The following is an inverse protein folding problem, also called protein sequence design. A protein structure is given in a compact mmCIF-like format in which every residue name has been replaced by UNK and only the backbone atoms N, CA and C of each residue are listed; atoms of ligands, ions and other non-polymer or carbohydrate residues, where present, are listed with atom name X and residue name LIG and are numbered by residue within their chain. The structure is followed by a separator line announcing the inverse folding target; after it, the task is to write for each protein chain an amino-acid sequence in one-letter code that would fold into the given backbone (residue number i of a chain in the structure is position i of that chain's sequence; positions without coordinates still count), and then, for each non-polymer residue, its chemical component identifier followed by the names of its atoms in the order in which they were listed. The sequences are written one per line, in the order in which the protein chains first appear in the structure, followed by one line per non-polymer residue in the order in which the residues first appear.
data_IF_363936036498
#
_entry.id   IF_363936036498
#
_cell.length_a   1.000
_cell.length_b   1.000
_cell.length_c   1.000
_cell.angle_alpha   90.00
_cell.angle_beta   90.00
_cell.angle_gamma   90.00
#
_symmetry.space_group_name_H-M   'P 1'
#
loop_
_entity.id
_entity.type
_entity.pdbx_description
1 polymer ?
#
# COMPACT_ATOMS: atom_id res chain seq x y z
N UNK A 1 14.25 15.52 -1.85
CA UNK A 1 12.75 15.02 -2.05
C UNK A 1 12.86 14.86 -0.13
N UNK A 2 11.41 15.33 0.15
CA UNK A 2 11.65 14.67 1.33
C UNK A 2 10.27 13.91 1.50
N UNK A 3 11.88 12.66 1.66
CA UNK A 3 11.58 11.31 2.23
C UNK A 3 10.65 10.82 2.73
N UNK A 4 10.45 11.61 4.15
CA UNK A 4 9.08 12.04 5.15
C UNK A 4 7.64 11.51 5.00
N UNK A 5 7.01 12.41 3.97
CA UNK A 5 6.27 12.33 3.62
C UNK A 5 5.77 11.46 2.35
N UNK A 6 6.90 10.82 2.01
CA UNK A 6 6.64 9.33 1.52
C UNK A 6 6.27 8.12 1.89
N UNK A 7 7.23 8.13 3.53
CA UNK A 7 6.90 7.02 4.12
C UNK A 7 5.84 6.93 4.91
N UNK A 8 5.05 8.42 5.32
CA UNK A 8 4.12 8.65 5.67
C UNK A 8 2.51 8.43 5.13
N UNK A 9 3.07 8.24 3.47
CA UNK A 9 1.75 8.06 2.90
C UNK A 9 1.82 6.59 2.46
N UNK A 10 2.94 5.71 2.74
CA UNK A 10 2.82 4.88 2.58
C UNK A 10 2.32 4.18 3.62
N UNK A 11 2.83 4.20 4.95
CA UNK A 11 2.56 3.69 6.22
C UNK A 11 0.94 4.21 6.63
N UNK A 12 0.12 5.31 5.71
CA UNK A 12 -1.27 5.98 6.04
C UNK A 12 -2.01 4.53 5.16
N UNK A 13 -1.56 3.89 3.92
CA UNK A 13 -1.94 3.31 3.15
C UNK A 13 -1.77 1.81 3.29
N UNK A 14 -0.38 1.17 3.92
CA UNK A 14 -0.75 0.41 4.13
C UNK A 14 -1.48 -0.02 5.42
N UNK A 15 -1.38 0.94 6.52
CA UNK A 15 -2.36 0.84 7.84
C UNK A 15 -4.57 1.10 7.31
N UNK A 16 -4.11 1.97 6.36
CA UNK A 16 -6.00 1.97 6.00
C UNK A 16 -6.27 0.15 4.95
N UNK A 17 -4.88 -0.04 4.41
CA UNK A 17 -5.16 -1.51 3.83
C UNK A 17 -5.54 -2.47 4.69
N UNK A 18 -4.82 -2.84 6.06
CA UNK A 18 -4.97 -3.73 7.45
C UNK A 18 -6.00 -3.25 7.54
N UNK A 19 -6.83 -2.03 7.97
CA UNK A 19 -7.62 -1.95 8.80
C UNK A 19 -9.23 -1.96 7.66
N UNK A 20 -9.18 -2.14 6.60
CA UNK A 20 -9.98 -2.63 5.49
C UNK A 20 -10.08 -3.85 4.95
N UNK A 21 -9.28 -4.65 5.24
CA UNK A 21 -9.16 -6.13 4.80
C UNK A 21 -9.06 -7.08 6.17
N UNK A 22 -8.85 -8.38 6.10
CA UNK A 22 -8.54 -9.32 6.53
C UNK A 22 -7.63 -9.17 7.24
N UNK A 23 -7.02 -8.40 7.04
CA UNK A 23 -5.55 -8.37 7.93
C UNK A 23 -4.56 -9.76 7.40
N UNK A 24 -4.75 -10.26 6.38
CA UNK A 24 -3.87 -10.88 5.31
C UNK A 24 -2.97 -10.35 4.05
N UNK A 25 -2.04 -10.77 3.65
CA UNK A 25 -0.94 -10.21 2.84
C UNK A 25 -1.70 -10.22 0.78
N UNK A 26 -3.07 -11.26 0.95
CA UNK A 26 -3.54 -11.52 -0.12
C UNK A 26 -5.19 -10.86 0.02
N UNK A 27 -5.17 -9.88 1.19
CA UNK A 27 -6.06 -9.58 1.79
C UNK A 27 -6.25 -7.97 2.02
N UNK A 28 -4.99 -7.25 1.91
CA UNK A 28 -4.02 -6.41 1.56
C UNK A 28 -3.83 -6.14 -0.06
N UNK A 29 -3.33 -6.86 -0.41
CA UNK A 29 -3.22 -6.69 -2.01
C UNK A 29 -4.39 -6.83 -2.59
N UNK A 30 -5.11 -6.90 -2.25
CA UNK A 30 -6.71 -7.04 -3.26
C UNK A 30 -7.15 -5.84 -2.61
N UNK A 31 -7.58 -5.24 -1.75
CA UNK A 31 -7.86 -3.96 -1.29
C UNK A 31 -7.40 -3.18 -2.28
N UNK A 32 -5.25 -2.87 -1.78
CA UNK A 32 -5.02 -1.95 -2.56
C UNK A 32 -5.13 -1.98 -3.96
N UNK A 33 -5.36 -3.40 -5.26
CA UNK A 33 -5.46 -3.25 -6.20
C UNK A 33 -7.28 -2.72 -6.07
N UNK A 34 -8.27 -3.13 -5.88
CA UNK A 34 -9.27 -2.33 -5.78
C UNK A 34 -9.75 -0.70 -5.64
N UNK A 35 -8.66 -0.50 -4.90
CA UNK A 35 -8.70 0.51 -4.49
C UNK A 35 -8.36 1.74 -5.59
N UNK A 36 -9.30 2.15 -6.80
CA UNK A 36 -9.17 3.08 -7.55
C UNK A 36 -8.85 4.40 -7.50
N UNK A 37 -7.77 5.03 -7.62
CA UNK A 37 -7.32 5.54 -7.51
C UNK A 37 -7.88 7.00 -7.23
N UNK A 38 -8.79 7.32 -6.36
CA UNK A 38 -9.68 8.58 -6.78
C UNK A 38 -9.63 9.71 -6.39
N UNK A 39 -8.80 10.45 -7.19
CA UNK A 39 -8.50 12.26 -7.30
C UNK A 39 -7.33 12.31 -6.39
N UNK A 40 -7.12 11.75 -5.16
CA UNK A 40 -6.01 11.75 -3.76
C UNK A 40 -5.00 11.68 -4.60
N UNK A 41 -4.70 10.88 -5.61
CA UNK A 41 -3.16 10.26 -6.26
C UNK A 41 -2.64 11.27 -7.53
N UNK A 42 -3.20 12.33 -7.32
CA UNK A 42 -3.09 13.98 -7.86
C UNK A 42 -1.45 14.20 -7.87
N UNK A 43 -0.48 13.04 -6.29
CA UNK A 43 0.87 13.88 -6.20
C UNK A 43 1.62 12.48 -6.29
N UNK A 44 2.19 12.58 -7.25
CA UNK A 44 3.38 11.69 -8.13
C UNK A 44 4.18 10.66 -6.26
N UNK A 45 4.27 11.32 -5.30
CA UNK A 45 4.55 10.61 -4.65
C UNK A 45 4.12 9.57 -3.89
N UNK A 46 2.64 9.90 -3.97
CA UNK A 46 1.66 8.90 -2.90
C UNK A 46 1.32 7.82 -4.39
N UNK A 47 1.18 8.17 -5.70
CA UNK A 47 1.19 7.18 -6.77
C UNK A 47 2.51 6.20 -6.47
N UNK A 48 3.60 6.86 -6.51
CA UNK A 48 4.87 5.65 -6.24
C UNK A 48 4.68 5.22 -4.88
N UNK A 49 4.22 5.51 -3.92
CA UNK A 49 4.40 5.15 -2.83
C UNK A 49 2.91 3.47 -3.01
N UNK A 50 1.85 4.51 -3.77
CA UNK A 50 0.79 2.75 -4.15
C UNK A 50 1.03 1.79 -5.24
N UNK A 51 2.01 2.10 -5.91
CA UNK A 51 2.51 1.51 -7.25
C UNK A 51 3.79 0.64 -6.39
N UNK A 52 4.70 1.15 -5.43
CA UNK A 52 5.77 0.38 -4.53
C UNK A 52 4.92 -1.01 -3.67
N UNK A 53 4.14 -0.19 -3.08
CA UNK A 53 2.79 -1.35 -1.83
C UNK A 53 2.49 -2.15 -2.66
N UNK A 54 1.50 -2.06 -3.88
CA UNK A 54 0.92 -2.76 -4.62
C UNK A 54 2.33 -4.04 -5.15
N UNK A 55 3.27 -3.63 -5.66
CA UNK A 55 4.40 -4.64 -6.06
C UNK A 55 4.64 -5.64 -5.20
N UNK A 56 5.12 -4.90 -3.97
CA UNK A 56 5.36 -5.44 -2.73
C UNK A 56 4.76 -6.58 -2.69
N UNK A 57 2.71 -6.28 -1.99
CA UNK A 57 1.97 -7.17 -1.39
C UNK A 57 1.87 -8.15 -2.77
N UNK A 58 1.72 -7.32 -4.12
CA UNK A 58 1.54 -8.54 -4.96
C UNK A 58 2.87 -9.39 -4.95
N UNK A 59 4.09 -9.41 -4.79
CA UNK A 59 5.09 -10.46 -5.00
C UNK A 59 5.12 -11.22 -3.16
N UNK A 60 4.73 -10.71 -2.67
CA UNK A 60 4.64 -10.96 -1.02
C UNK A 60 3.57 -11.62 -0.57
N UNK A 61 2.46 -12.78 -1.65
CA UNK A 61 1.06 -12.75 -1.59
C UNK A 61 1.02 -14.31 -1.18
N UNK A 62 2.48 -14.85 -1.35
CA UNK A 62 2.43 -16.11 -0.28
C UNK A 62 3.46 -15.84 0.63
N UNK A 63 3.94 -14.61 1.27
CA UNK A 63 4.64 -14.78 2.47
C UNK A 63 4.09 -13.91 3.57
N UNK A 64 4.10 -14.27 4.91
CA UNK A 64 3.88 -13.30 6.02
C UNK A 64 3.67 -11.76 5.86
N UNK A 65 3.16 -11.25 6.45
CA UNK A 65 2.91 -9.59 6.45
C UNK A 65 4.20 -8.75 7.18
N UNK A 66 4.75 -9.88 8.03
CA UNK A 66 5.83 -8.84 8.88
C UNK A 66 7.09 -9.02 7.89
N UNK A 67 7.37 -9.66 6.52
CA UNK A 67 8.33 -9.18 5.77
C UNK A 67 8.15 -7.97 4.97
N UNK A 68 7.21 -7.34 4.86
CA UNK A 68 6.89 -6.38 4.38
C UNK A 68 6.95 -5.07 4.65
N UNK A 69 6.45 -5.20 6.38
CA UNK A 69 6.92 -3.83 7.36
C UNK A 69 8.37 -3.58 7.70
#
# INVERSE_FOLDING_TARGET
MKQTLYFQFLKEIIKEAIEHSDGTPTGVSTYLTNKKAPGFFSRPEKREALSRAKKVFATTQDRPLWFVL
#
